data_IF_560331360963
#
_entry.id   IF_560331360963
#
_cell.length_a   1.000
_cell.length_b   1.000
_cell.length_c   1.000
_cell.angle_alpha   90.00
_cell.angle_beta   90.00
_cell.angle_gamma   90.00
#
_symmetry.space_group_name_H-M   'P 1'
#
loop_
_entity.id
_entity.type
_entity.pdbx_description
1 polymer ?
#
# COMPACT_ATOMS: atom_id res chain seq x y z
N UNK A 1 -10.22 -25.46 29.86
CA UNK A 1 -9.79 -25.64 31.42
C UNK A 1 -10.29 -24.48 32.50
N UNK A 2 -10.10 -24.90 33.94
CA UNK A 2 -9.92 -23.46 34.37
C UNK A 2 -9.08 -22.39 35.20
N UNK A 3 -8.72 -21.59 34.61
CA UNK A 3 -7.58 -21.02 34.76
C UNK A 3 -7.52 -20.11 36.44
N UNK A 4 -6.75 -20.19 37.67
CA UNK A 4 -6.83 -19.63 39.21
C UNK A 4 -6.74 -18.46 38.80
N UNK A 5 -5.16 -17.82 38.35
CA UNK A 5 -4.71 -16.21 37.74
C UNK A 5 -5.58 -16.01 36.26
N UNK A 6 -5.56 -14.67 36.26
CA UNK A 6 -6.17 -13.77 35.09
C UNK A 6 -5.23 -14.28 34.38
N UNK A 7 -5.36 -14.94 32.82
CA UNK A 7 -4.20 -14.93 32.42
C UNK A 7 -4.12 -13.78 31.42
N UNK A 8 -5.01 -12.85 31.39
CA UNK A 8 -4.51 -11.27 30.44
C UNK A 8 -3.24 -10.73 32.00
N UNK A 9 -3.53 -10.68 32.94
CA UNK A 9 -2.49 -10.55 33.73
C UNK A 9 -1.08 -11.06 33.71
N UNK A 10 -0.94 -12.36 33.26
CA UNK A 10 0.17 -13.15 32.74
C UNK A 10 1.10 -12.48 31.78
N UNK A 11 0.52 -11.61 30.60
CA UNK A 11 1.32 -10.99 29.27
C UNK A 11 1.49 -9.60 29.76
N UNK A 12 2.63 -9.38 29.28
CA UNK A 12 3.36 -8.43 29.38
C UNK A 12 2.89 -7.30 28.29
N UNK A 13 1.97 -6.74 28.09
CA UNK A 13 1.79 -6.26 26.66
C UNK A 13 2.82 -5.28 26.14
N UNK A 14 2.81 -5.19 24.74
CA UNK A 14 3.98 -4.57 24.44
C UNK A 14 3.71 -3.05 24.36
N UNK A 15 2.74 -2.51 24.47
CA UNK A 15 2.04 -1.24 24.89
C UNK A 15 2.76 -0.55 26.04
N UNK A 16 3.64 -1.37 27.29
CA UNK A 16 3.70 -1.19 28.41
C UNK A 16 4.93 -0.28 28.18
N UNK A 17 6.08 -0.95 26.98
CA UNK A 17 7.40 -0.49 26.77
C UNK A 17 7.09 0.81 25.56
N UNK A 18 6.05 0.85 25.44
CA UNK A 18 5.99 2.09 24.04
C UNK A 18 5.69 3.73 24.56
N UNK A 19 4.93 3.51 26.09
CA UNK A 19 4.15 4.13 26.39
C UNK A 19 4.75 6.50 26.62
N UNK A 20 6.23 6.05 26.10
CA UNK A 20 6.73 7.41 26.12
C UNK A 20 6.87 8.19 24.84
N UNK A 21 6.56 7.42 23.50
CA UNK A 21 6.52 7.67 22.63
C UNK A 21 5.22 8.55 22.29
N UNK A 22 5.12 9.45 22.02
CA UNK A 22 4.63 10.13 21.91
C UNK A 22 3.76 10.53 19.90
N UNK A 23 2.56 10.17 20.15
CA UNK A 23 2.06 10.44 18.77
C UNK A 23 1.14 11.40 18.64
N UNK A 24 0.34 11.65 17.40
CA UNK A 24 -0.75 12.93 17.45
C UNK A 24 -1.92 12.16 18.11
N UNK A 25 -2.99 13.12 18.34
CA UNK A 25 -4.01 12.23 18.90
C UNK A 25 -5.04 11.34 17.82
N UNK A 26 -5.11 10.28 17.94
CA UNK A 26 -5.87 9.02 16.45
C UNK A 26 -6.80 9.84 15.48
N UNK A 27 -7.66 10.60 15.93
CA UNK A 27 -8.35 11.12 15.19
C UNK A 27 -7.47 12.60 14.49
N UNK A 28 -6.53 12.86 14.78
CA UNK A 28 -5.75 13.33 13.47
C UNK A 28 -5.00 12.72 11.86
N UNK A 29 -4.91 11.29 13.33
CA UNK A 29 -4.15 10.70 11.85
C UNK A 29 -5.04 9.77 10.68
N UNK A 30 -4.76 10.33 9.76
CA UNK A 30 -5.55 9.80 8.12
C UNK A 30 -4.51 8.94 7.43
N UNK A 31 -5.06 7.77 7.42
CA UNK A 31 -4.32 6.48 6.52
C UNK A 31 -5.01 7.46 5.09
N UNK A 32 -3.97 7.30 4.08
CA UNK A 32 -3.47 7.45 2.78
C UNK A 32 -3.37 6.74 1.56
N UNK A 33 -4.00 5.89 0.90
CA UNK A 33 -4.33 4.95 -0.47
C UNK A 33 -4.13 5.39 -1.42
N UNK A 34 -2.39 4.60 -2.17
CA UNK A 34 -2.23 5.01 -3.25
C UNK A 34 -1.69 3.36 -3.88
N UNK A 35 -2.92 2.54 -4.04
CA UNK A 35 -2.69 0.99 -3.94
C UNK A 35 -3.02 1.65 -5.76
N UNK A 36 -4.41 2.57 -5.98
CA UNK A 36 -4.49 2.77 -7.13
C UNK A 36 -3.64 4.02 -8.24
N UNK A 37 -2.48 4.21 -7.63
CA UNK A 37 -1.40 4.90 -8.27
C UNK A 37 -0.26 4.38 -8.17
N UNK A 38 0.49 4.03 -6.60
CA UNK A 38 1.80 3.91 -6.69
C UNK A 38 1.62 2.28 -6.64
N UNK A 39 0.39 2.00 -6.29
CA UNK A 39 0.54 -0.17 -6.26
C UNK A 39 0.47 -0.60 -7.36
N UNK A 40 -0.53 0.42 -8.71
CA UNK A 40 -0.14 0.02 -10.22
C UNK A 40 1.28 0.22 -11.26
N UNK A 41 1.72 0.79 -10.56
CA UNK A 41 2.92 1.29 -10.58
C UNK A 41 4.14 -0.20 -10.48
N UNK A 42 3.96 -1.16 -9.65
CA UNK A 42 4.52 -2.50 -9.92
C UNK A 42 4.28 -2.85 -11.17
N UNK A 43 5.74 -3.67 -11.40
CA UNK A 43 6.00 -4.23 -12.71
C UNK A 43 4.84 -5.44 -13.18
N UNK A 44 3.89 -5.32 -14.80
CA UNK A 44 2.97 -6.42 -14.54
C UNK A 44 1.57 -6.46 -13.81
N UNK A 45 1.26 -5.34 -12.96
CA UNK A 45 -0.16 -5.06 -12.46
C UNK A 45 -0.65 -3.69 -13.70
N UNK A 46 -1.84 -4.09 -14.04
CA UNK A 46 -2.65 -3.18 -14.22
C UNK A 46 -4.29 -3.34 -14.06
N UNK A 47 -5.03 -2.49 -13.66
CA UNK A 47 -6.51 -2.37 -13.75
C UNK A 47 -7.37 -1.85 -14.22
N UNK A 48 -8.22 -2.66 -14.93
CA UNK A 48 -9.32 -1.64 -15.85
C UNK A 48 -9.98 -0.50 -14.67
N UNK A 49 -10.97 0.80 -15.66
CA UNK A 49 -11.56 1.64 -14.36
C UNK A 49 -12.61 1.16 -13.77
N UNK A 50 -13.21 0.02 -14.27
CA UNK A 50 -14.07 -0.58 -13.30
C UNK A 50 -13.38 -1.56 -12.31
N UNK A 51 -12.44 -2.12 -12.35
CA UNK A 51 -11.66 -2.67 -11.16
C UNK A 51 -11.04 -1.74 -10.11
N UNK A 52 -10.40 -0.57 -10.61
CA UNK A 52 -10.40 0.17 -10.04
C UNK A 52 -11.54 0.82 -9.11
N UNK A 53 -12.39 1.01 -9.75
CA UNK A 53 -13.90 1.38 -9.13
C UNK A 53 -14.26 0.39 -7.81
N UNK A 54 -13.92 -0.80 -8.38
CA UNK A 54 -13.84 -1.75 -7.16
C UNK A 54 -13.19 -2.00 -6.09
N UNK A 55 -12.01 -1.62 -6.40
CA UNK A 55 -10.98 -1.16 -5.92
C UNK A 55 -11.19 -0.46 -4.35
N UNK A 56 -11.16 1.00 -4.82
CA UNK A 56 -11.67 2.17 -4.37
C UNK A 56 -12.86 1.99 -3.56
N UNK A 57 -13.81 1.13 -3.77
CA UNK A 57 -14.46 0.82 -3.11
C UNK A 57 -14.58 -0.09 -1.71
N UNK A 58 -13.51 -0.99 -2.05
CA UNK A 58 -13.48 -1.97 -0.88
C UNK A 58 -12.15 -1.37 -0.15
N UNK A 59 -11.34 -0.09 -0.26
CA UNK A 59 -10.46 0.64 0.62
C UNK A 59 -11.33 1.38 1.17
N UNK A 60 -12.25 2.26 0.37
CA UNK A 60 -13.23 2.90 1.18
C UNK A 60 -14.24 2.21 2.71
N UNK A 61 -14.70 1.06 2.56
CA UNK A 61 -15.68 0.48 2.96
C UNK A 61 -14.38 -0.05 3.94
N UNK A 62 -13.42 -0.72 3.94
CA UNK A 62 -12.34 -0.88 5.22
C UNK A 62 -11.82 0.35 5.91
N UNK A 63 -12.08 1.40 5.74
CA UNK A 63 -12.18 2.56 6.34
C UNK A 63 -10.62 3.74 5.78
N UNK A 64 -10.31 3.83 4.73
CA UNK A 64 -9.05 4.89 4.26
C UNK A 64 -9.85 6.14 4.03
N UNK A 65 -8.97 7.45 4.57
CA UNK A 65 -9.21 8.40 4.57
C UNK A 65 -9.08 9.14 3.19
N UNK A 66 -8.33 8.57 2.64
CA UNK A 66 -8.04 9.31 1.32
C UNK A 66 -7.69 8.10 0.41
N UNK A 67 -8.13 8.20 -0.76
CA UNK A 67 -7.57 7.54 -1.75
C UNK A 67 -6.96 8.17 -3.22
N UNK A 68 -5.45 8.01 -3.85
CA UNK A 68 -5.33 8.54 -5.03
C UNK A 68 -5.60 7.54 -5.79
N UNK A 69 -6.87 8.65 -6.92
CA UNK A 69 -7.15 7.54 -7.80
C UNK A 69 -6.84 7.68 -9.20
N UNK A 70 -4.90 8.08 -9.25
CA UNK A 70 -4.12 7.46 -10.74
C UNK A 70 -3.84 8.90 -11.12
N UNK A 71 -3.64 8.89 -12.23
CA UNK A 71 -3.04 9.65 -13.03
C UNK A 71 -4.13 10.45 -14.69
N UNK A 72 -4.38 11.02 -14.11
CA UNK A 72 -6.04 11.56 -15.37
C UNK A 72 -4.96 12.03 -16.74
N UNK A 73 -3.65 12.68 -16.62
CA UNK A 73 -3.10 13.41 -17.29
C UNK A 73 -2.26 12.44 -18.57
N UNK A 74 -1.78 11.09 -17.89
CA UNK A 74 -0.86 9.97 -18.22
C UNK A 74 -1.98 9.17 -19.28
N UNK A 75 -3.24 9.06 -18.91
CA UNK A 75 -3.58 8.13 -19.31
C UNK A 75 -5.65 7.94 -18.90
N UNK A 76 -5.98 7.56 -20.47
CA UNK A 76 -7.54 7.49 -20.60
C UNK A 76 -8.27 7.25 -19.58
N UNK A 77 -7.40 5.61 -19.14
CA UNK A 77 -8.27 4.70 -18.18
C UNK A 77 -8.17 5.25 -16.62
N UNK A 78 -7.18 5.95 -16.38
CA UNK A 78 -7.20 7.49 -15.09
C UNK A 78 -7.88 7.91 -15.32
N UNK A 79 -8.69 9.10 -16.42
CA UNK A 79 -9.96 9.78 -16.60
C UNK A 79 -11.05 9.03 -16.29
N UNK A 80 -10.88 7.94 -17.01
CA UNK A 80 -12.36 6.81 -16.96
C UNK A 80 -12.65 6.78 -15.33
N UNK A 81 -11.43 6.40 -14.24
CA UNK A 81 -11.29 5.76 -13.13
C UNK A 81 -11.98 7.04 -12.48
N UNK A 82 -11.28 8.47 -12.89
CA UNK A 82 -11.50 9.54 -11.74
C UNK A 82 -13.03 9.74 -11.92
N UNK A 83 -13.62 9.64 -12.89
CA UNK A 83 -14.97 9.70 -13.61
C UNK A 83 -15.92 8.83 -12.93
N UNK A 84 -15.83 7.37 -13.24
CA UNK A 84 -16.53 6.22 -12.06
C UNK A 84 -16.48 6.97 -11.20
N UNK A 85 -15.18 6.79 -10.08
CA UNK A 85 -15.33 7.02 -8.72
C UNK A 85 -16.06 7.92 -7.96
N UNK A 86 -15.89 9.52 -8.63
CA UNK A 86 -16.75 10.62 -8.55
C UNK A 86 -18.25 10.44 -8.60
N UNK A 87 -18.61 9.43 -10.04
CA UNK A 87 -20.26 9.55 -10.47
C UNK A 87 -20.51 8.80 -9.21
N UNK A 88 -20.08 7.79 -8.52
CA UNK A 88 -20.33 6.68 -7.95
C UNK A 88 -20.32 7.30 -6.14
N UNK A 89 -19.02 8.37 -6.11
CA UNK A 89 -19.09 8.65 -4.68
C UNK A 89 -20.14 9.95 -4.64
N UNK A 90 -20.74 10.52 -5.60
CA UNK A 90 -22.07 11.41 -6.17
C UNK A 90 -23.35 10.48 -5.61
N UNK A 91 -23.58 9.11 -5.58
CA UNK A 91 -24.20 8.30 -5.43
C UNK A 91 -24.75 7.92 -4.19
N UNK A 92 -23.50 8.03 -3.38
CA UNK A 92 -23.36 7.84 -1.84
C UNK A 92 -22.14 6.68 -1.33
N UNK A 93 -22.14 6.41 -2.60
CA UNK A 93 -21.79 4.61 -2.17
C UNK A 93 -19.89 4.20 -2.08
N UNK A 94 -19.06 5.27 -2.06
CA UNK A 94 -17.68 5.28 -1.36
C UNK A 94 -17.90 5.96 -0.06
N UNK A 95 -19.18 6.41 0.32
CA UNK A 95 -18.92 7.15 1.97
C UNK A 95 -18.31 8.78 1.92
N UNK A 96 -17.61 8.96 2.93
CA UNK A 96 -17.14 10.51 3.26
C UNK A 96 -15.66 10.31 2.87
N UNK A 97 -14.88 9.18 1.89
CA UNK A 97 -13.71 9.08 1.54
C UNK A 97 -12.99 10.62 0.53
N UNK A 98 -11.73 10.93 0.62
CA UNK A 98 -11.17 12.23 -0.10
C UNK A 98 -10.66 11.35 -1.28
N UNK A 99 -11.09 12.17 -2.44
CA UNK A 99 -10.69 11.31 -3.79
C UNK A 99 -9.47 12.54 -3.92
N UNK A 100 -8.16 11.89 -4.33
CA UNK A 100 -7.25 12.33 -4.82
C UNK A 100 -6.71 11.98 -5.87
N UNK A 101 -6.30 13.09 -7.31
CA UNK A 101 -5.39 12.47 -8.04
C UNK A 101 -3.99 13.04 -8.51
N UNK A 102 -3.56 12.52 -8.95
CA UNK A 102 -2.03 13.22 -9.28
C UNK A 102 -2.07 14.11 -10.71
N UNK A 103 -1.30 15.30 -10.48
CA UNK A 103 -0.59 15.82 -11.70
C UNK A 103 0.88 16.14 -11.30
N UNK A 104 1.59 16.34 -12.59
CA UNK A 104 2.84 17.29 -12.48
C UNK A 104 2.52 18.36 -12.22
N UNK A 105 3.70 18.95 -11.64
CA UNK A 105 4.08 20.52 -11.77
C UNK A 105 3.84 21.20 -13.21
N UNK A 106 2.87 21.21 -14.09
CA UNK A 106 2.46 21.52 -15.28
C UNK A 106 1.04 22.15 -15.23
N UNK A 107 0.95 23.34 -16.08
CA UNK A 107 -0.83 23.66 -16.53
C UNK A 107 -1.32 22.67 -17.58
N UNK A 108 -1.10 21.81 -18.26
CA UNK A 108 -2.05 21.19 -19.06
C UNK A 108 -2.56 19.61 -18.33
N UNK A 109 -1.80 18.87 -17.16
CA UNK A 109 -2.09 18.26 -16.13
C UNK A 109 -3.55 18.52 -15.43
N UNK A 110 -2.77 20.08 -14.91
CA UNK A 110 -4.63 20.28 -14.29
C UNK A 110 -5.29 20.92 -15.08
N UNK A 111 -5.14 21.26 -16.21
CA UNK A 111 -6.35 21.47 -17.39
C UNK A 111 -6.94 20.25 -17.76
N UNK A 112 -6.74 19.16 -18.02
CA UNK A 112 -6.63 17.84 -18.34
C UNK A 112 -7.54 17.53 -17.45
N UNK A 113 -7.19 17.14 -16.12
CA UNK A 113 -7.55 16.55 -14.78
C UNK A 113 -9.19 17.61 -14.68
N UNK A 114 -9.04 19.09 -14.66
CA UNK A 114 -10.37 19.60 -14.69
C UNK A 114 -11.53 19.95 -15.49
N UNK A 115 -10.80 19.74 -16.45
CA UNK A 115 -11.50 19.55 -17.77
C UNK A 115 -12.49 17.83 -17.73
N UNK A 116 -11.85 16.94 -17.09
CA UNK A 116 -12.63 15.75 -17.12
C UNK A 116 -13.33 15.79 -15.97
N UNK A 117 -13.26 16.52 -14.87
CA UNK A 117 -14.31 16.87 -13.66
C UNK A 117 -15.65 17.56 -13.99
N UNK A 118 -15.29 18.48 -15.00
CA UNK A 118 -16.71 19.58 -15.40
C UNK A 118 -17.42 18.71 -16.84
N UNK A 119 -16.25 17.75 -17.30
CA UNK A 119 -17.55 16.85 -18.23
C UNK A 119 -18.66 16.07 -17.54
N UNK A 120 -18.10 15.51 -16.35
CA UNK A 120 -19.43 14.97 -15.23
C UNK A 120 -19.78 15.65 -14.60
N UNK A 121 -19.69 17.15 -14.42
CA UNK A 121 -20.52 17.94 -13.86
C UNK A 121 -20.52 17.92 -12.43
N UNK A 122 -18.95 17.47 -11.91
CA UNK A 122 -18.04 17.81 -10.83
C UNK A 122 -17.35 18.72 -10.52
N UNK A 123 -17.58 19.63 -9.70
CA UNK A 123 -16.97 21.09 -9.23
C UNK A 123 -15.44 20.67 -8.22
N UNK A 124 -14.25 21.19 -9.38
CA UNK A 124 -12.89 20.59 -8.99
C UNK A 124 -12.70 20.71 -7.24
N UNK A 125 -13.69 21.75 -6.85
CA UNK A 125 -13.54 21.99 -5.04
C UNK A 125 -13.75 20.80 -5.01
N UNK A 126 -14.23 19.39 -5.41
CA UNK A 126 -14.65 17.78 -4.71
C UNK A 126 -13.52 17.04 -4.40
N UNK A 127 -12.56 17.38 -5.81
CA UNK A 127 -11.24 16.37 -5.47
C UNK A 127 -10.27 17.21 -4.90
N UNK A 128 -9.15 16.38 -4.41
CA UNK A 128 -8.23 17.07 -4.01
C UNK A 128 -6.58 15.93 -5.17
N UNK A 129 -6.41 18.04 -5.57
CA UNK A 129 -5.23 18.18 -6.70
C UNK A 129 -3.66 17.78 -5.80
N UNK A 130 -2.63 16.14 -5.94
CA UNK A 130 -1.55 16.23 -5.80
C UNK A 130 -0.56 16.86 -7.16
N UNK A 131 -0.04 17.87 -6.90
CA UNK A 131 0.46 18.81 -8.00
C UNK A 131 2.09 18.04 -7.30
N UNK A 132 2.87 17.60 -8.21
CA UNK A 132 4.20 17.01 -7.39
C UNK A 132 5.46 17.23 -8.80
N UNK A 133 6.47 17.88 -7.95
CA UNK A 133 7.67 17.63 -8.52
C UNK A 133 8.80 17.27 -8.02
N UNK A 134 9.72 17.14 -8.16
CA UNK A 134 11.33 16.88 -7.91
C UNK A 134 11.58 17.59 -6.84
N UNK A 135 12.27 16.91 -5.62
CA UNK A 135 13.07 17.96 -4.54
C UNK A 135 14.12 17.36 -4.17
N UNK A 136 15.21 16.55 -4.31
CA UNK A 136 16.40 15.84 -3.85
C UNK A 136 17.82 16.70 -4.75
N UNK A 137 18.60 17.38 -5.08
CA UNK A 137 19.42 18.01 -5.56
C UNK A 137 19.93 17.25 -6.77
N UNK A 138 20.07 16.07 -6.91
CA UNK A 138 20.13 15.30 -7.47
C UNK A 138 19.25 15.35 -8.79
N UNK A 139 17.69 14.83 -8.54
CA UNK A 139 16.80 15.19 -9.31
C UNK A 139 16.71 16.62 -9.63
N UNK A 140 16.24 17.49 -9.28
CA UNK A 140 16.20 19.12 -9.57
C UNK A 140 17.39 19.35 -10.59
N UNK A 141 18.83 19.06 -10.10
CA UNK A 141 19.22 19.07 -11.36
C UNK A 141 19.82 18.23 -12.15
N UNK A 142 19.57 16.43 -12.34
CA UNK A 142 19.36 15.90 -13.40
C UNK A 142 18.36 15.67 -13.75
N UNK A 143 17.44 15.20 -13.26
CA UNK A 143 16.09 14.90 -13.51
C UNK A 143 15.45 15.91 -14.28
N UNK A 144 14.94 17.16 -13.40
CA UNK A 144 14.10 17.74 -14.08
C UNK A 144 14.49 19.13 -14.59
N UNK A 145 16.51 19.37 -14.80
CA UNK A 145 16.83 20.42 -14.83
C UNK A 145 16.92 21.48 -16.34
N UNK A 146 16.32 20.51 -17.03
CA UNK A 146 16.05 20.86 -18.01
C UNK A 146 14.42 21.31 -18.35
N UNK A 147 14.02 20.99 -18.19
CA UNK A 147 12.46 21.16 -17.89
C UNK A 147 12.50 22.88 -16.55
N UNK A 148 13.29 22.67 -15.97
CA UNK A 148 13.56 24.13 -15.05
C UNK A 148 13.78 25.33 -15.42
N UNK A 149 15.24 24.97 -16.91
CA UNK A 149 15.71 26.12 -17.87
C UNK A 149 14.48 26.27 -18.79
N UNK A 150 13.51 25.53 -19.18
CA UNK A 150 12.62 26.17 -20.39
C UNK A 150 11.78 26.34 -19.42
N UNK A 151 11.14 26.71 -18.43
CA UNK A 151 10.23 27.18 -17.46
C UNK A 151 10.65 28.51 -16.96
N UNK A 152 11.81 28.98 -16.76
CA UNK A 152 12.53 30.14 -16.63
C UNK A 152 12.94 30.76 -17.82
N UNK A 153 12.54 30.14 -18.99
CA UNK A 153 13.06 31.09 -20.21
C UNK A 153 14.22 30.80 -20.46
N UNK A 154 15.25 29.96 -20.07
CA UNK A 154 16.79 29.85 -20.48
C UNK A 154 16.90 28.36 -21.34
N UNK A 155 17.98 28.61 -22.19
CA UNK A 155 18.79 27.43 -22.60
C UNK A 155 18.96 26.62 -22.21
N UNK A 156 18.79 25.48 -22.88
CA UNK A 156 19.23 23.79 -22.35
C UNK A 156 20.79 23.74 -22.17
N UNK A 157 21.48 24.89 -22.93
CA UNK A 157 23.04 24.19 -22.89
C UNK A 157 23.33 24.65 -22.01
N UNK A 158 22.73 25.46 -20.70
CA UNK A 158 23.39 25.57 -19.35
C UNK A 158 23.00 25.12 -18.63
N UNK A 159 22.40 23.87 -18.75
CA UNK A 159 22.24 23.05 -17.93
C UNK A 159 23.20 22.42 -16.66
N UNK A 160 24.56 22.26 -17.18
CA UNK A 160 25.46 21.10 -16.46
C UNK A 160 26.44 22.66 -15.51
N UNK A 161 26.29 23.81 -16.04
CA UNK A 161 27.12 24.77 -15.55
C UNK A 161 26.43 25.74 -14.54
N UNK A 162 24.94 25.72 -14.43
CA UNK A 162 24.10 26.32 -13.38
C UNK A 162 24.40 25.70 -11.78
N UNK A 163 24.97 26.26 -10.91
CA UNK A 163 24.70 26.15 -9.64
C UNK A 163 23.17 25.80 -8.81
N UNK A 164 23.40 25.15 -8.13
CA UNK A 164 22.22 24.39 -7.57
C UNK A 164 20.51 24.92 -7.08
N UNK A 165 21.20 26.88 -6.63
CA UNK A 165 20.60 27.30 -6.29
C UNK A 165 19.65 28.07 -6.86
N UNK A 166 19.95 28.35 -8.15
CA UNK A 166 19.26 28.28 -9.86
C UNK A 166 17.91 27.30 -9.74
N UNK A 167 18.37 25.38 -9.43
CA UNK A 167 17.30 24.62 -9.86
C UNK A 167 16.53 24.54 -8.84
N UNK A 168 16.77 24.93 -7.17
CA UNK A 168 15.93 24.87 -6.20
C UNK A 168 15.02 26.11 -6.40
N UNK A 169 15.22 27.11 -6.77
CA UNK A 169 14.51 28.46 -6.88
C UNK A 169 13.63 28.34 -7.81
N UNK A 170 14.23 27.79 -9.19
CA UNK A 170 13.05 27.59 -10.61
C UNK A 170 11.88 26.72 -10.32
N UNK A 171 12.25 25.42 -9.28
CA UNK A 171 11.24 24.57 -8.82
C UNK A 171 10.53 24.81 -7.92
N UNK A 172 10.64 25.87 -6.96
CA UNK A 172 9.64 26.28 -5.87
C UNK A 172 9.00 27.17 -6.85
N UNK A 173 9.55 28.03 -7.81
CA UNK A 173 8.50 29.27 -8.75
C UNK A 173 7.74 27.91 -10.05
N UNK A 174 8.02 27.06 -10.19
CA UNK A 174 7.76 26.33 -11.09
C UNK A 174 6.09 25.31 -10.29
N UNK A 175 6.51 25.18 -8.90
CA UNK A 175 5.53 24.61 -8.30
C UNK A 175 4.33 25.46 -7.97
N UNK A 176 5.23 27.04 -7.29
CA UNK A 176 3.86 27.88 -6.81
C UNK A 176 3.26 28.81 -8.16
N UNK A 177 3.92 28.20 -9.31
CA UNK A 177 3.09 28.70 -10.91
C UNK A 177 1.47 27.79 -10.98
N UNK A 178 2.12 26.36 -10.58
CA UNK A 178 0.97 25.08 -11.02
C UNK A 178 -0.18 25.22 -9.93
N UNK A 179 0.21 25.44 -8.58
CA UNK A 179 -0.76 25.80 -7.88
C UNK A 179 -1.64 27.14 -7.81
N UNK A 180 -1.07 28.37 -8.34
CA UNK A 180 -1.44 29.04 -8.56
C UNK A 180 -2.55 29.11 -9.48
N UNK A 181 -2.61 28.16 -11.06
CA UNK A 181 -3.22 27.85 -11.73
C UNK A 181 -4.04 26.87 -11.72
N UNK A 182 -4.22 25.56 -10.61
CA UNK A 182 -5.06 25.27 -9.83
C UNK A 182 -6.12 25.76 -9.25
N UNK A 183 -5.37 26.95 -8.60
CA UNK A 183 -6.36 28.02 -7.81
C UNK A 183 -7.30 28.88 -8.57
N UNK A 184 -6.99 28.89 -9.58
CA UNK A 184 -7.57 29.94 -10.65
C UNK A 184 -8.40 29.27 -11.35
N UNK A 185 -8.68 27.51 -11.40
CA UNK A 185 -9.88 26.53 -11.79
C UNK A 185 -10.84 26.29 -10.71
N UNK A 186 -10.85 26.58 -9.58
CA UNK A 186 -11.30 26.73 -8.62
C UNK A 186 -10.55 25.50 -7.67
N UNK A 187 -9.51 24.95 -7.49
CA UNK A 187 -9.42 23.30 -6.71
C UNK A 187 -9.33 24.30 -5.31
N UNK A 188 -9.66 23.83 -4.58
CA UNK A 188 -9.76 23.98 -3.26
C UNK A 188 -8.69 23.04 -2.63
N UNK A 189 -8.47 21.99 -2.10
CA UNK A 189 -7.81 21.01 -1.81
C UNK A 189 -6.57 20.83 -2.76
N UNK A 190 -5.00 21.07 -2.37
CA UNK A 190 -4.18 20.89 -2.93
C UNK A 190 -3.17 20.94 -2.00
N UNK A 191 -2.81 18.90 -2.31
CA UNK A 191 -1.26 18.33 -2.12
C UNK A 191 -0.22 18.70 -2.96
N UNK A 192 1.04 19.09 -2.23
CA UNK A 192 1.77 19.24 -3.23
C UNK A 192 3.40 18.31 -2.56
N UNK A 193 4.03 18.30 -3.38
CA UNK A 193 5.08 17.54 -2.90
C UNK A 193 6.27 17.24 -3.67
N UNK A 194 7.54 17.11 -2.95
CA UNK A 194 9.13 17.12 -4.02
C UNK A 194 9.49 15.55 -4.14
N UNK A 195 9.53 14.60 -5.19
CA UNK A 195 9.89 13.77 -5.13
C UNK A 195 11.77 13.67 -4.09
N UNK A 196 12.27 12.33 -3.66
CA UNK A 196 13.19 12.14 -3.19
C UNK A 196 13.62 12.87 -2.13
N UNK A 197 12.97 12.95 -1.25
CA UNK A 197 12.36 13.79 0.26
C UNK A 197 13.67 13.36 1.00
N UNK A 198 13.83 12.26 1.58
CA UNK A 198 14.44 11.37 2.58
C UNK A 198 16.63 11.34 1.70
N UNK A 199 16.14 12.11 0.85
CA UNK A 199 17.88 12.27 0.32
C UNK A 199 18.43 13.51 -0.29
N UNK A 200 16.88 14.74 0.07
CA UNK A 200 17.29 15.91 -0.15
C UNK A 200 17.66 16.79 0.84
N UNK A 201 17.75 17.98 1.05
CA UNK A 201 18.22 18.71 2.04
C UNK A 201 16.89 19.54 2.63
N UNK A 202 16.88 19.58 4.23
CA UNK A 202 15.89 19.56 4.86
C UNK A 202 15.47 21.15 4.87
N UNK A 203 16.60 21.86 4.61
CA UNK A 203 16.61 23.37 4.73
C UNK A 203 15.30 23.74 3.27
N UNK A 204 15.60 23.21 2.18
CA UNK A 204 15.42 23.68 1.17
C UNK A 204 13.40 23.14 1.18
N UNK A 205 13.50 21.93 1.94
CA UNK A 205 12.12 21.11 1.65
C UNK A 205 11.04 22.28 2.53
N UNK A 206 11.81 23.09 3.69
CA UNK A 206 10.87 23.56 4.99
C UNK A 206 10.54 25.06 4.03
N UNK A 207 11.68 25.50 2.86
CA UNK A 207 11.40 27.09 2.25
C UNK A 207 10.36 26.50 1.40
N UNK A 208 10.36 25.40 0.27
CA UNK A 208 10.22 25.40 -0.71
C UNK A 208 8.41 25.15 -0.29
N UNK A 209 8.10 23.72 0.79
CA UNK A 209 6.91 23.64 1.79
C UNK A 209 5.93 24.95 2.25
N UNK A 210 7.00 26.21 2.81
CA UNK A 210 6.27 27.36 3.42
C UNK A 210 6.14 28.18 2.07
N UNK A 211 6.83 28.69 0.93
CA UNK A 211 6.68 29.63 -0.63
C UNK A 211 5.51 29.20 -1.17
N UNK A 212 4.90 26.80 -1.14
CA UNK A 212 4.20 26.74 -1.86
C UNK A 212 2.58 27.09 -0.78
N UNK A 213 2.80 27.17 0.21
CA UNK A 213 1.40 26.89 0.87
C UNK A 213 1.16 28.62 0.98
N UNK A 214 2.10 29.56 0.43
CA UNK A 214 1.94 30.64 0.81
C UNK A 214 1.46 30.81 -0.66
N UNK A 215 1.72 30.24 -1.86
CA UNK A 215 0.78 30.13 -3.16
C UNK A 215 -0.33 29.49 -3.32
N UNK A 216 -0.40 29.12 -1.86
CA UNK A 216 -1.87 28.74 -1.89
C UNK A 216 -1.96 26.81 -2.16
N UNK A 217 -1.16 26.45 -1.60
CA UNK A 217 -0.98 24.70 -1.14
C UNK A 217 -1.54 24.64 0.17
N UNK A 218 -2.06 23.48 0.24
CA UNK A 218 -2.52 22.84 1.38
C UNK A 218 -2.27 21.72 2.39
N UNK A 219 -1.70 20.72 2.01
CA UNK A 219 -0.94 19.80 2.61
C UNK A 219 0.35 19.54 1.79
N UNK A 220 0.99 19.83 2.62
CA UNK A 220 2.64 18.94 1.90
C UNK A 220 2.64 17.57 1.82
N UNK A 221 3.63 16.81 0.89
CA UNK A 221 3.80 15.57 0.86
C UNK A 221 5.19 15.57 0.77
N UNK A 222 5.92 14.38 1.72
CA UNK A 222 7.58 14.33 1.41
C UNK A 222 7.11 12.65 1.81
N UNK A 223 8.14 12.86 0.33
CA UNK A 223 8.49 10.84 0.11
C UNK A 223 9.89 10.40 0.60
N UNK A 224 9.90 9.03 0.93
CA UNK A 224 11.21 8.27 1.03
C UNK A 224 11.18 7.39 -0.30
N UNK A 225 11.43 8.61 -1.45
CA UNK A 225 11.61 7.76 -2.79
C UNK A 225 12.31 6.35 -2.60
N UNK A 226 13.09 6.10 -2.33
CA UNK A 226 14.09 5.10 -2.72
C UNK A 226 14.42 4.01 -1.18
N UNK A 227 13.13 4.27 -0.16
CA UNK A 227 13.49 3.58 0.97
C UNK A 227 14.19 3.35 2.11
N UNK A 228 15.14 4.58 1.85
CA UNK A 228 16.46 4.64 2.79
C UNK A 228 17.11 4.76 3.82
N UNK A 229 15.84 5.67 4.77
CA UNK A 229 16.09 6.03 6.22
C UNK A 229 15.52 4.82 6.76
N UNK A 230 16.42 4.89 7.82
CA UNK A 230 16.36 4.41 9.25
C UNK A 230 15.76 5.18 10.06
N UNK A 231 14.88 4.45 11.08
CA UNK A 231 14.16 4.92 11.83
C UNK A 231 15.14 6.50 12.48
N UNK A 232 16.11 6.29 13.27
CA UNK A 232 16.95 7.45 13.65
C UNK A 232 17.07 8.10 12.09
N UNK A 233 16.86 7.98 10.94
CA UNK A 233 16.99 9.22 10.21
C UNK A 233 15.46 9.49 9.98
N UNK A 234 14.93 8.68 9.82
CA UNK A 234 13.45 9.51 9.82
C UNK A 234 13.04 10.61 11.11
N UNK A 235 13.45 10.29 12.51
CA UNK A 235 13.47 11.16 13.34
C UNK A 235 14.27 12.00 13.22
N UNK A 236 15.79 12.26 12.63
CA UNK A 236 16.46 13.38 12.47
C UNK A 236 15.76 14.13 11.28
N UNK A 237 15.37 14.17 10.36
CA UNK A 237 15.15 14.21 9.67
C UNK A 237 13.58 15.17 9.73
N UNK A 238 12.89 13.85 9.84
CA UNK A 238 11.12 14.24 10.39
C UNK A 238 10.97 15.07 11.25
N UNK A 239 11.34 14.90 12.07
CA UNK A 239 11.42 16.52 13.23
C UNK A 239 11.47 17.79 13.12
N UNK A 240 12.70 17.64 12.51
CA UNK A 240 13.22 19.07 11.72
C UNK A 240 12.82 19.98 11.07
N UNK A 241 12.06 18.52 9.80
CA UNK A 241 10.80 19.08 8.61
C UNK A 241 9.60 19.40 9.56
N UNK A 242 8.80 18.84 10.19
CA UNK A 242 8.29 19.09 10.98
C UNK A 242 7.96 20.63 11.86
N UNK A 243 9.08 20.68 12.59
CA UNK A 243 9.18 21.70 13.11
C UNK A 243 9.77 23.27 12.31
N UNK A 244 9.60 23.24 11.03
CA UNK A 244 9.76 24.16 10.68
C UNK A 244 8.53 24.46 9.86
N UNK A 245 7.22 24.12 9.61
CA UNK A 245 6.13 24.30 9.33
C UNK A 245 5.52 24.54 10.01
N UNK A 246 3.83 25.34 9.74
CA UNK A 246 3.13 26.07 10.42
C UNK A 246 2.48 24.64 11.49
N UNK A 247 2.38 25.35 12.56
CA UNK A 247 1.29 24.06 14.00
C UNK A 247 -0.14 23.44 13.32
N UNK A 248 0.40 22.31 13.40
CA UNK A 248 -0.61 21.27 12.84
C UNK A 248 -1.18 21.03 11.40
N UNK A 249 0.00 21.25 10.71
CA UNK A 249 -0.20 21.42 9.17
C UNK A 249 -0.23 19.40 8.86
N UNK A 250 -1.33 19.10 8.07
CA UNK A 250 -1.34 17.61 8.53
C UNK A 250 -0.46 17.02 6.77
N UNK A 251 0.88 17.07 7.45
CA UNK A 251 2.14 16.93 6.35
C UNK A 251 1.62 15.19 6.15
N UNK A 252 2.08 14.66 4.28
CA UNK A 252 2.36 13.39 4.29
C UNK A 252 3.32 12.97 4.48
N UNK A 253 3.81 11.62 5.32
CA UNK A 253 4.18 10.64 4.97
C UNK A 253 4.34 9.70 4.02
N UNK A 254 5.19 9.60 3.06
CA UNK A 254 5.29 8.66 1.91
C UNK A 254 6.52 7.52 1.74
N UNK A 255 6.38 6.19 2.11
CA UNK A 255 7.33 5.47 2.18
C UNK A 255 7.60 4.48 1.46
N UNK A 256 9.34 3.94 0.88
CA UNK A 256 8.84 2.72 -0.02
C UNK A 256 9.38 2.03 1.12
N UNK A 257 9.99 0.47 0.50
CA UNK A 257 10.02 -0.48 1.63
C UNK A 257 11.70 -1.14 0.78
N UNK A 258 12.15 -0.62 0.30
CA UNK A 258 13.57 -1.30 0.04
C UNK A 258 14.44 -1.72 0.39
N UNK A 259 14.59 -1.61 2.01
CA UNK A 259 15.19 -1.95 2.94
C UNK A 259 14.44 -2.68 3.90
N UNK A 260 12.96 -3.04 3.75
CA UNK A 260 11.87 -3.84 4.65
C UNK A 260 11.64 -2.82 5.52
N UNK A 261 12.00 -1.59 5.98
CA UNK A 261 11.72 -0.44 6.79
C UNK A 261 10.59 0.58 6.82
N UNK A 262 9.82 0.51 5.84
CA UNK A 262 8.49 1.11 5.45
C UNK A 262 7.56 1.31 6.68
N UNK A 263 7.02 0.22 6.89
CA UNK A 263 6.44 0.01 8.20
C UNK A 263 7.21 0.79 9.05
N UNK A 264 8.36 0.52 10.03
CA UNK A 264 8.53 1.26 11.05
C UNK A 264 9.02 2.79 11.05
N UNK A 265 9.28 3.41 9.80
CA UNK A 265 9.31 4.52 9.45
C UNK A 265 8.61 5.39 9.24
N UNK A 266 7.30 4.55 8.40
CA UNK A 266 5.96 5.47 9.28
C UNK A 266 5.55 5.64 10.08
N UNK A 267 5.25 4.06 11.03
CA UNK A 267 5.13 4.24 12.82
C UNK A 267 6.51 5.55 13.35
N UNK A 268 7.73 5.35 13.00
CA UNK A 268 8.41 6.97 13.49
C UNK A 268 7.96 8.14 13.04
N UNK A 269 7.84 8.23 11.33
CA UNK A 269 7.17 9.47 10.78
C UNK A 269 5.86 10.13 11.92
N UNK A 270 4.86 8.84 12.42
CA UNK A 270 3.84 9.70 12.87
C UNK A 270 4.36 9.96 14.41
N UNK A 271 5.45 9.43 14.81
CA UNK A 271 5.76 9.78 16.12
C UNK A 271 6.40 11.39 16.17
N UNK A 272 7.18 11.44 14.81
CA UNK A 272 7.79 12.89 14.82
C UNK A 272 6.55 13.76 14.30
N UNK A 273 5.03 13.89 14.41
CA UNK A 273 4.10 14.49 14.24
C UNK A 273 3.73 14.72 12.96
N UNK A 274 3.89 13.72 11.99
CA UNK A 274 2.98 13.43 10.52
C UNK A 274 1.78 13.02 10.73
N UNK A 275 0.89 13.47 10.02
CA UNK A 275 -0.38 13.31 10.58
C UNK A 275 -1.05 12.39 9.37
N UNK A 276 -0.73 12.38 8.23
CA UNK A 276 -1.40 11.94 6.88
C UNK A 276 -0.42 10.88 6.97
N UNK A 277 -0.74 9.41 6.80
CA UNK A 277 0.34 7.95 5.95
C UNK A 277 0.34 7.40 5.02
N UNK A 278 0.85 7.64 4.11
CA UNK A 278 0.66 7.15 2.73
C UNK A 278 0.76 5.44 2.80
N UNK A 279 -0.22 4.70 2.53
CA UNK A 279 0.01 3.63 2.67
C UNK A 279 -0.78 2.37 1.41
N UNK A 280 -0.37 1.36 1.09
CA UNK A 280 -0.92 0.48 -0.04
C UNK A 280 -1.55 -0.80 0.42
N UNK A 281 -2.65 -0.92 0.29
CA UNK A 281 -3.28 -2.83 0.21
C UNK A 281 -2.37 -3.62 -0.32
N UNK A 282 -1.62 -4.43 0.64
CA UNK A 282 -0.64 -5.49 0.68
C UNK A 282 0.43 -4.75 0.59
N UNK A 283 0.67 -3.79 0.81
CA UNK A 283 2.18 -2.96 0.44
C UNK A 283 2.62 -3.29 -1.04
N UNK A 284 1.59 -3.02 -2.19
CA UNK A 284 2.05 -3.02 -3.36
C UNK A 284 2.44 -1.76 -3.81
N UNK A 285 3.78 -1.53 -4.75
CA UNK A 285 4.07 -0.22 -5.47
C UNK A 285 5.06 -0.44 -5.88
N UNK A 286 6.14 0.51 -6.45
CA UNK A 286 7.43 0.32 -7.26
C UNK A 286 8.49 -0.14 -6.18
N UNK A 287 9.26 -0.93 -6.93
CA UNK A 287 10.42 -2.29 -6.33
C UNK A 287 9.23 -2.99 -5.59
N UNK A 288 10.27 -2.99 -4.50
CA UNK A 288 9.63 -3.32 -3.08
C UNK A 288 8.19 -3.25 -2.16
N UNK A 289 7.69 -2.16 -3.24
CA UNK A 289 6.39 -2.00 -2.51
C UNK A 289 6.47 -0.31 -1.69
N UNK A 290 5.58 -0.11 -1.14
CA UNK A 290 5.23 0.94 -0.17
C UNK A 290 4.83 0.15 1.59
N UNK A 291 4.44 1.24 2.02
CA UNK A 291 4.24 0.98 3.62
C UNK A 291 2.94 0.20 2.98
N UNK A 292 2.93 -0.89 4.36
CA UNK A 292 1.54 -1.82 4.00
C UNK A 292 1.10 -1.68 4.77
N UNK A 293 -0.72 -1.39 4.56
CA UNK A 293 -1.76 -1.13 5.17
C UNK A 293 -1.78 -2.06 6.41
N UNK A 294 -1.80 -3.16 6.37
CA UNK A 294 -2.06 -4.13 7.35
C UNK A 294 -1.17 -4.15 8.46
N UNK A 295 0.09 -3.82 8.39
CA UNK A 295 1.00 -3.95 8.91
C UNK A 295 1.14 -3.02 9.83
N UNK A 296 1.09 -1.49 9.29
CA UNK A 296 0.94 -0.93 10.12
C UNK A 296 -0.30 -0.40 11.12
N UNK A 297 -1.49 -0.01 10.44
CA UNK A 297 -2.36 -0.43 11.27
C UNK A 297 -3.02 -1.58 12.25
N UNK A 298 -2.13 -2.32 12.32
CA UNK A 298 -1.71 -3.36 13.36
C UNK A 298 -1.18 -2.65 14.40
N UNK A 299 0.13 -2.73 13.73
CA UNK A 299 1.30 -2.37 14.86
C UNK A 299 1.32 -1.30 15.50
N UNK A 300 0.37 -0.34 14.88
CA UNK A 300 -0.41 1.06 15.91
C UNK A 300 -1.01 0.58 16.93
N UNK A 301 -2.26 -0.32 16.29
CA UNK A 301 -2.99 -0.50 17.37
C UNK A 301 -2.33 -1.65 18.22
N UNK A 302 -1.64 -2.69 18.19
CA UNK A 302 -1.44 -3.64 19.39
C UNK A 302 0.08 -3.38 19.56
N UNK A 303 0.68 -2.83 19.54
CA UNK A 303 2.11 -1.94 20.08
C UNK A 303 2.30 -0.83 20.23
N UNK A 304 1.24 0.11 19.75
CA UNK A 304 1.57 1.40 20.67
C UNK A 304 -0.26 2.01 21.46
N UNK A 305 -0.77 0.98 21.18
CA UNK A 305 -2.21 1.51 21.71
C UNK A 305 -3.02 2.76 20.88
N UNK A 306 -2.81 2.74 19.99
CA UNK A 306 -3.29 3.55 18.72
C UNK A 306 -4.55 2.99 17.74
N UNK A 307 -5.44 3.36 18.30
CA UNK A 307 -6.64 2.67 17.23
C UNK A 307 -7.39 3.80 16.43
N UNK A 308 -7.10 3.56 15.16
CA UNK A 308 -7.27 4.42 13.80
C UNK A 308 -8.74 4.25 14.14
N UNK A 309 -9.82 5.27 14.17
CA UNK A 309 -10.90 5.77 14.08
C UNK A 309 -12.02 5.15 12.93
N UNK A 310 -12.68 4.47 13.58
CA UNK A 310 -13.84 3.96 11.96
C UNK A 310 -13.06 2.75 11.19
N UNK A 311 -11.70 2.51 11.63
CA UNK A 311 -10.41 1.50 10.52
C UNK A 311 -11.74 0.34 11.06
N UNK A 312 -11.76 -0.53 10.17
CA UNK A 312 -12.25 -1.88 9.87
C UNK A 312 -11.40 -3.31 10.33
N UNK A 313 -10.20 -3.13 10.86
CA UNK A 313 -9.29 -4.52 10.90
C UNK A 313 -9.88 -5.90 10.76
N UNK A 314 -10.98 -6.15 10.73
CA UNK A 314 -11.77 -7.35 10.68
C UNK A 314 -11.92 -7.46 9.11
N UNK A 315 -11.69 -6.53 8.41
CA UNK A 315 -11.39 -7.09 6.72
C UNK A 315 -10.15 -6.97 6.34
N UNK A 316 -8.88 -7.07 6.66
CA UNK A 316 -7.64 -6.94 6.47
C UNK A 316 -7.46 -8.04 5.42
N UNK A 317 -7.68 -9.73 5.91
CA UNK A 317 -7.84 -10.76 5.02
C UNK A 317 -7.94 -10.40 4.52
N UNK A 318 -9.75 -9.94 4.07
CA UNK A 318 -10.50 -10.33 3.02
C UNK A 318 -9.91 -9.27 1.99
N UNK A 319 -9.90 -7.78 2.49
CA UNK A 319 -9.03 -6.96 1.46
C UNK A 319 -7.74 -7.26 0.89
N UNK A 320 -6.62 -8.35 1.36
CA UNK A 320 -5.63 -8.96 0.99
C UNK A 320 -6.09 -9.81 -0.19
N UNK A 321 -6.86 -10.76 0.18
CA UNK A 321 -6.96 -11.76 -0.48
C UNK A 321 -7.95 -11.48 -1.84
N UNK A 322 -8.58 -9.97 -1.86
CA UNK A 322 -9.29 -9.38 -3.28
C UNK A 322 -8.31 -9.04 -3.75
N UNK A 323 -7.35 -8.06 -3.28
CA UNK A 323 -6.21 -7.62 -3.83
C UNK A 323 -5.12 -8.89 -4.86
N UNK A 324 -4.78 -9.90 -4.59
CA UNK A 324 -4.03 -10.91 -4.94
C UNK A 324 -4.91 -11.26 -6.14
N UNK A 325 -6.21 -11.60 -6.38
CA UNK A 325 -7.34 -11.98 -7.70
C UNK A 325 -7.36 -10.44 -8.23
N UNK A 326 -7.15 -9.09 -7.52
CA UNK A 326 -7.35 -8.09 -8.59
C UNK A 326 -6.06 -8.22 -9.83
N UNK A 327 -4.70 -8.08 -8.73
CA UNK A 327 -3.44 -7.93 -9.31
C UNK A 327 -2.61 -9.10 -10.34
N UNK A 328 -3.24 -10.31 -9.28
CA UNK A 328 -2.34 -11.71 -10.16
C UNK A 328 -1.44 -11.49 -9.22
N UNK A 329 -0.38 -10.79 -8.46
CA UNK A 329 0.17 -11.16 -7.33
C UNK A 329 0.04 -11.93 -6.25
N UNK A 330 0.63 -12.88 -6.23
CA UNK A 330 -0.15 -13.82 -4.69
C UNK A 330 0.86 -13.31 -3.41
N UNK A 331 0.28 -13.10 -2.41
CA UNK A 331 0.94 -12.63 -1.45
C UNK A 331 1.95 -13.84 -0.68
N UNK A 332 2.72 -13.40 0.15
CA UNK A 332 3.45 -14.95 0.43
C UNK A 332 2.67 -15.31 1.82
N UNK A 333 2.63 -16.88 1.67
CA UNK A 333 1.99 -17.81 2.89
C UNK A 333 2.29 -16.96 4.31
N UNK A 334 3.64 -16.72 4.39
CA UNK A 334 4.06 -15.87 5.74
C UNK A 334 3.71 -14.81 5.89
N UNK A 335 3.81 -13.84 5.33
CA UNK A 335 3.39 -12.30 5.05
C UNK A 335 2.60 -11.53 6.50
N UNK A 336 3.07 -11.11 7.29
CA UNK A 336 3.06 -10.59 8.46
C UNK A 336 1.45 -10.06 8.13
N UNK A 337 0.68 -10.52 9.64
CA UNK A 337 -1.04 -10.12 9.91
C UNK A 337 -1.59 -10.93 8.62
N UNK A 338 -1.41 -10.88 7.52
CA UNK A 338 -2.52 -11.50 6.21
C UNK A 338 -2.27 -12.45 5.40
N UNK A 339 -0.83 -12.85 5.52
CA UNK A 339 0.01 -14.16 4.86
C UNK A 339 -1.11 -15.89 5.41
N UNK A 340 -1.17 -16.28 4.42
CA UNK A 340 -2.15 -17.68 4.42
C UNK A 340 -2.02 -18.48 5.54
N UNK A 341 -0.93 -18.35 6.09
CA UNK A 341 0.16 -19.26 6.89
C UNK A 341 0.46 -18.91 8.60
N UNK A 342 -0.08 -17.60 8.60
CA UNK A 342 0.58 -16.89 9.90
C UNK A 342 -0.53 -17.51 11.17
N UNK A 343 -1.65 -17.54 11.07
CA UNK A 343 -2.58 -18.48 11.87
C UNK A 343 -2.81 -20.02 11.75
N UNK A 344 -1.67 -20.66 11.12
CA UNK A 344 -1.39 -22.05 11.14
C UNK A 344 -0.28 -22.72 11.91
N UNK A 345 -1.10 -24.02 12.24
CA UNK A 345 -0.11 -24.39 13.36
C UNK A 345 -0.06 -25.72 13.07
N UNK A 346 1.46 -26.48 12.99
CA UNK A 346 1.37 -28.17 12.96
C UNK A 346 2.32 -28.57 14.08
N UNK A 347 3.22 -28.00 14.95
CA UNK A 347 4.18 -28.53 15.87
C UNK A 347 3.36 -29.09 16.49
N UNK A 348 3.41 -30.01 17.25
CA UNK A 348 2.60 -30.67 18.59
C UNK A 348 3.20 -29.45 19.84
N UNK A 349 3.63 -29.09 20.10
CA UNK A 349 4.04 -28.38 21.30
C UNK A 349 3.22 -26.93 21.08
N UNK A 350 3.25 -26.23 19.85
CA UNK A 350 2.53 -25.14 19.49
C UNK A 350 1.39 -25.21 19.29
N UNK A 351 0.76 -26.93 18.82
CA UNK A 351 -0.92 -26.81 18.93
C UNK A 351 -1.33 -27.13 20.36
N UNK A 352 -0.33 -27.93 21.06
CA UNK A 352 -0.69 -27.78 22.71
C UNK A 352 -0.98 -26.79 23.27
N UNK A 353 -0.20 -25.55 23.03
CA UNK A 353 -0.55 -24.60 23.52
C UNK A 353 -1.73 -23.91 23.35
N UNK A 354 -2.20 -23.64 21.73
CA UNK A 354 -3.09 -23.13 21.47
C UNK A 354 -4.05 -24.11 21.98
N UNK A 355 -4.34 -24.60 22.16
CA UNK A 355 -5.54 -25.88 23.26
C UNK A 355 -5.26 -25.18 24.04
N UNK A 356 -4.98 -24.70 24.78
CA UNK A 356 -4.82 -23.95 26.41
C UNK A 356 -4.88 -23.28 26.46
N UNK A 357 -4.37 -21.91 25.39
CA UNK A 357 -4.54 -20.80 25.34
C UNK A 357 -4.01 -20.28 23.86
N UNK A 358 -4.98 -19.44 23.10
CA UNK A 358 -4.30 -18.70 21.77
C UNK A 358 -3.63 -17.71 22.07
N UNK A 359 -3.12 -17.02 22.96
CA UNK A 359 -2.72 -16.10 23.47
C UNK A 359 -1.09 -16.70 23.80
N UNK A 360 -0.76 -18.03 23.58
CA UNK A 360 0.66 -18.63 23.96
C UNK A 360 1.48 -18.39 22.66
N UNK A 361 0.57 -18.02 21.82
CA UNK A 361 1.32 -18.25 20.21
C UNK A 361 0.48 -17.28 19.18
N UNK A 362 -0.41 -16.94 19.39
CA UNK A 362 -0.85 -15.67 18.56
C UNK A 362 -0.78 -14.39 19.29
N UNK A 363 0.31 -13.99 18.66
CA UNK A 363 0.60 -12.42 18.97
C UNK A 363 -0.09 -11.30 18.38
N UNK A 364 -1.38 -11.57 17.72
CA UNK A 364 -2.50 -10.85 17.10
C UNK A 364 -3.33 -11.56 17.12
N UNK A 365 -4.74 -11.31 18.07
CA UNK A 365 -5.61 -12.41 17.77
C UNK A 365 -6.37 -12.23 16.25
N UNK A 366 -6.53 -13.89 15.51
CA UNK A 366 -7.00 -14.13 14.08
C UNK A 366 -8.11 -12.99 13.84
N UNK A 367 -9.11 -13.27 14.53
CA UNK A 367 -10.60 -12.62 14.35
C UNK A 367 -10.14 -11.14 14.03
N UNK A 368 -8.98 -10.64 14.55
CA UNK A 368 -8.96 -9.30 14.81
C UNK A 368 -9.09 -8.53 13.33
N UNK A 369 -8.47 -9.59 12.45
CA UNK A 369 -7.68 -9.17 11.09
C UNK A 369 -8.61 -10.06 9.51
N UNK A 370 -9.84 -10.72 10.86
CA UNK A 370 -10.81 -11.22 9.65
C UNK A 370 -9.95 -12.85 9.47
N UNK A 371 -9.17 -13.47 10.11
CA UNK A 371 -8.55 -14.79 10.30
C UNK A 371 -9.20 -15.78 11.35
N UNK A 372 -8.70 -16.91 10.64
CA UNK A 372 -9.17 -18.19 11.92
C UNK A 372 -8.14 -18.94 12.22
N UNK A 373 -7.72 -19.25 13.61
CA UNK A 373 -6.72 -20.63 13.86
C UNK A 373 -6.79 -21.65 12.98
N UNK A 374 -5.51 -21.91 12.38
CA UNK A 374 -5.64 -23.52 11.49
C UNK A 374 -4.87 -24.67 12.03
N UNK A 375 -5.41 -25.33 12.13
CA UNK A 375 -4.03 -26.44 12.46
C UNK A 375 -4.15 -27.39 11.09
N UNK A 376 -2.82 -27.90 11.20
CA UNK A 376 -2.22 -28.07 10.22
C UNK A 376 -1.66 -29.64 10.56
N UNK A 377 -1.83 -30.31 9.65
CA UNK A 377 -1.38 -31.95 10.09
C UNK A 377 -0.35 -32.50 8.94
N UNK A 378 1.01 -32.68 9.37
CA UNK A 378 2.00 -33.09 9.08
C UNK A 378 3.31 -33.38 9.68
N UNK A 379 4.81 -33.92 9.36
CA UNK A 379 5.70 -34.32 9.70
C UNK A 379 5.82 -33.81 11.85
N UNK A 380 5.32 -32.64 11.73
CA UNK A 380 5.57 -31.92 13.22
C UNK A 380 4.22 -32.32 13.73
N UNK A 381 3.69 -32.83 13.63
CA UNK A 381 2.17 -32.97 14.66
C UNK A 381 2.05 -34.21 15.70
N UNK A 382 1.58 -33.49 16.47
CA UNK A 382 2.29 -34.09 18.11
C UNK A 382 0.45 -35.03 17.76
N UNK A 383 0.53 -36.51 18.45
CA UNK A 383 -0.89 -37.50 18.43
C UNK A 383 -1.83 -36.74 19.40
N UNK A 384 -2.10 -36.24 20.14
CA UNK A 384 -2.74 -35.15 21.00
C UNK A 384 -3.74 -34.16 19.94
N UNK A 385 -3.65 -33.50 19.19
CA UNK A 385 -4.35 -32.80 18.14
C UNK A 385 -4.93 -33.70 17.51
N UNK A 386 -4.41 -35.18 16.80
CA UNK A 386 -5.10 -35.91 15.89
C UNK A 386 -5.76 -36.66 17.25
N UNK A 387 -5.74 -36.70 18.16
CA UNK A 387 -6.60 -37.06 18.75
C UNK A 387 -7.89 -36.52 19.23
N UNK A 388 -7.90 -35.05 19.14
CA UNK A 388 -9.15 -34.49 19.04
C UNK A 388 -9.61 -34.27 18.01
N UNK A 389 -8.83 -34.23 17.16
CA UNK A 389 -9.68 -34.24 15.40
C UNK A 389 -10.53 -35.12 15.49
N UNK A 390 -9.96 -36.51 15.28
CA UNK A 390 -10.90 -37.91 15.70
C UNK A 390 -11.67 -37.77 16.67
N UNK A 391 -11.59 -37.40 18.01
CA UNK A 391 -12.69 -37.11 18.76
C UNK A 391 -14.10 -36.27 18.41
N UNK A 392 -14.07 -34.90 17.95
CA UNK A 392 -14.72 -34.35 17.36
C UNK A 392 -15.62 -34.31 15.69
N UNK A 393 -14.65 -35.87 15.00
CA UNK A 393 -15.47 -36.97 14.08
C UNK A 393 -15.89 -37.98 14.34
N UNK A 394 -15.73 -38.22 15.80
CA UNK A 394 -16.16 -39.47 16.39
C UNK A 394 -18.00 -40.12 15.31
N UNK A 395 -19.33 -39.33 15.46
CA UNK A 395 -20.13 -39.65 14.87
C UNK A 395 -19.54 -39.86 13.44
N UNK A 396 -18.65 -40.14 12.68
CA UNK A 396 -18.63 -39.98 11.13
C UNK A 396 -18.16 -41.35 11.08
N UNK A 397 -16.94 -41.47 12.05
CA UNK A 397 -16.15 -42.44 12.15
C UNK A 397 -16.74 -43.55 12.76
N UNK A 398 -17.48 -43.55 13.74
CA UNK A 398 -18.52 -44.60 14.37
C UNK A 398 -19.51 -44.99 13.43
N UNK A 399 -19.91 -44.17 12.19
CA UNK A 399 -21.02 -44.72 11.16
C UNK A 399 -20.56 -45.46 9.69
N UNK A 400 -18.96 -45.51 10.33
CA UNK A 400 -17.58 -46.22 9.24
C UNK A 400 -17.80 -47.27 10.03
N UNK A 401 -17.86 -47.76 11.08
CA UNK A 401 -17.65 -49.10 12.22
C UNK A 401 -16.06 -48.90 12.71
N UNK A 402 -15.48 -47.20 12.92
CA UNK A 402 -14.51 -47.13 13.15
C UNK A 402 -14.65 -46.29 15.08
N UNK A 403 -13.92 -47.12 15.70
CA UNK A 403 -13.55 -46.22 17.23
C UNK A 403 -12.42 -46.11 17.62
N UNK A 404 -12.70 -44.55 18.32
CA UNK A 404 -11.70 -43.61 18.30
C UNK A 404 -10.85 -44.03 19.72
N UNK A 405 -9.75 -44.93 19.05
CA UNK A 405 -8.88 -44.97 20.30
C UNK A 405 -7.62 -44.44 20.13
N UNK A 406 -6.76 -44.49 21.60
CA UNK A 406 -5.71 -43.80 21.56
C UNK A 406 -4.50 -45.09 20.62
N UNK A 407 -4.97 -46.29 20.42
CA UNK A 407 -4.13 -46.91 19.32
C UNK A 407 -4.06 -46.48 18.05
N UNK A 408 -5.85 -45.95 17.46
CA UNK A 408 -5.89 -45.79 16.27
C UNK A 408 -5.54 -44.20 16.16
N UNK A 409 -5.22 -43.21 17.31
CA UNK A 409 -4.81 -41.82 17.24
C UNK A 409 -2.97 -42.15 16.89
N UNK A 410 -2.28 -42.43 17.54
CA UNK A 410 -1.06 -42.92 17.24
C UNK A 410 -0.84 -43.50 15.87
N UNK A 411 -1.53 -44.25 15.16
CA UNK A 411 -1.36 -44.61 13.85
C UNK A 411 -1.50 -43.98 12.95
N UNK A 412 -2.76 -43.26 13.33
CA UNK A 412 -2.84 -42.37 12.09
C UNK A 412 -1.90 -40.74 12.19
N UNK A 413 -1.52 -40.83 13.41
CA UNK A 413 -0.27 -39.65 13.65
C UNK A 413 0.97 -39.95 12.58
N UNK A 414 1.13 -40.89 12.74
CA UNK A 414 2.51 -41.92 11.78
C UNK A 414 2.22 -42.06 10.46
N UNK A 415 1.19 -42.14 9.97
CA UNK A 415 0.25 -41.93 8.80
C UNK A 415 0.48 -40.79 8.17
N UNK A 416 0.30 -39.69 8.95
CA UNK A 416 -0.22 -38.63 8.38
C UNK A 416 1.17 -38.09 8.14
N UNK A 417 2.36 -38.15 9.23
CA UNK A 417 4.03 -38.04 8.71
C UNK A 417 4.41 -38.47 7.69
N UNK A 418 4.18 -39.97 7.32
CA UNK A 418 4.64 -40.84 6.27
C UNK A 418 4.27 -39.82 5.10
N UNK A 419 2.70 -39.60 4.87
CA UNK A 419 1.97 -38.59 3.89
C UNK A 419 2.44 -38.09 3.82
N UNK A 420 3.23 -36.90 4.48
CA UNK A 420 3.60 -35.70 4.50
C UNK A 420 5.18 -35.76 3.81
N UNK A 421 5.75 -36.28 4.18
CA UNK A 421 7.08 -36.90 3.86
C UNK A 421 7.26 -37.16 2.08
N UNK A 422 6.12 -38.05 2.30
CA UNK A 422 6.41 -38.95 0.42
C UNK A 422 5.37 -37.45 -0.06
N UNK A 423 4.66 -36.71 0.05
CA UNK A 423 4.53 -35.20 -0.62
C UNK A 423 5.42 -34.28 -0.81
N UNK A 424 6.29 -33.83 0.64
CA UNK A 424 7.40 -32.92 0.05
C UNK A 424 8.32 -34.20 -0.81
N UNK A 425 8.75 -35.00 -0.94
CA UNK A 425 9.41 -35.60 -1.94
C UNK A 425 9.18 -35.85 -3.32
N UNK A 426 7.69 -35.30 -3.80
CA UNK A 426 6.82 -34.66 -4.97
C UNK A 426 7.37 -33.70 -5.48
N UNK A 427 6.95 -33.58 -6.58
CA UNK A 427 7.39 -32.61 -7.36
C UNK A 427 6.22 -31.16 -7.27
N UNK A 428 5.37 -31.16 -6.29
CA UNK A 428 3.78 -30.05 -6.39
C UNK A 428 5.13 -28.93 -5.98
N UNK A 429 5.82 -29.16 -5.43
CA UNK A 429 6.48 -27.47 -4.76
C UNK A 429 7.35 -26.87 -6.35
N UNK A 430 7.76 -27.63 -6.48
CA UNK A 430 8.46 -27.11 -7.72
C UNK A 430 7.25 -27.05 -9.36
N UNK A 431 6.08 -27.56 -9.36
CA UNK A 431 5.16 -27.25 -10.06
C UNK A 431 4.50 -25.80 -10.16
N UNK A 432 4.62 -25.99 -8.43
CA UNK A 432 3.52 -24.62 -7.93
C UNK A 432 4.74 -23.29 -8.42
N UNK A 433 5.99 -23.37 -8.31
CA UNK A 433 6.86 -22.18 -8.66
C UNK A 433 6.89 -21.79 -10.22
N UNK A 434 7.02 -23.34 -11.00
CA UNK A 434 7.33 -22.81 -12.16
C UNK A 434 5.62 -22.49 -12.97
N UNK A 435 4.36 -22.96 -11.93
CA UNK A 435 3.48 -22.33 -12.79
C UNK A 435 3.00 -20.93 -12.18
N UNK A 436 3.60 -20.21 -11.31
CA UNK A 436 3.95 -18.83 -10.83
C UNK A 436 4.68 -18.11 -11.75
N UNK A 437 5.58 -18.68 -11.81
CA UNK A 437 6.93 -17.86 -13.27
C UNK A 437 6.21 -17.77 -14.49
N UNK A 438 5.42 -18.37 -14.79
CA UNK A 438 4.79 -18.66 -15.81
C UNK A 438 3.55 -17.55 -16.02
N UNK A 439 2.61 -17.61 -15.52
CA UNK A 439 1.82 -16.03 -15.03
C UNK A 439 2.56 -15.08 -14.77
N UNK A 440 3.16 -14.78 -13.65
CA UNK A 440 3.86 -13.62 -13.41
C UNK A 440 4.88 -12.76 -15.17
N UNK A 441 5.25 -13.84 -15.82
CA UNK A 441 5.77 -13.42 -17.19
C UNK A 441 5.08 -13.19 -18.02
N UNK A 442 3.13 -14.18 -17.92
CA UNK A 442 2.45 -13.16 -19.34
C UNK A 442 1.53 -11.63 -18.81
N UNK A 443 1.74 -11.50 -17.36
CA UNK A 443 1.49 -9.95 -16.66
C UNK A 443 2.08 -8.68 -17.48
N UNK A 444 3.24 -8.99 -18.14
CA UNK A 444 3.61 -7.30 -18.96
C UNK A 444 3.82 -8.25 -20.12
N UNK A 445 3.88 -6.84 -21.32
CA UNK A 445 4.03 -7.14 -22.37
C UNK A 445 5.44 -6.78 -22.44
N UNK A 446 6.14 -7.30 -23.65
CA UNK A 446 7.56 -7.75 -23.91
C UNK A 446 8.36 -6.73 -24.79
N UNK A 447 9.36 -6.87 -25.09
CA UNK A 447 9.76 -5.83 -26.15
C UNK A 447 9.37 -6.49 -27.72
N UNK A 448 9.58 -7.67 -27.63
CA UNK A 448 8.78 -8.29 -28.67
C UNK A 448 7.59 -8.27 -29.41
N UNK A 449 6.20 -8.27 -28.41
CA UNK A 449 5.43 -7.68 -28.20
C UNK A 449 5.50 -6.28 -28.90
N UNK A 450 6.25 -5.38 -28.35
CA UNK A 450 5.81 -3.77 -28.62
C UNK A 450 6.21 -3.58 -29.81
N UNK A 451 6.99 -4.24 -30.08
CA UNK A 451 7.73 -4.45 -32.12
C UNK A 451 6.81 -4.97 -33.03
N UNK A 452 5.91 -5.90 -32.61
CA UNK A 452 5.02 -6.84 -33.62
C UNK A 452 3.44 -5.73 -33.30
N UNK A 453 3.35 -4.79 -31.94
CA UNK A 453 2.15 -4.02 -32.18
C UNK A 453 3.13 -2.81 -33.28
N UNK A 454 4.06 -2.17 -32.80
CA UNK A 454 4.38 -1.22 -33.68
C UNK A 454 4.79 -1.50 -35.46
N UNK A 455 4.69 -2.68 -35.96
CA UNK A 455 4.31 -3.64 -36.72
C UNK A 455 2.92 -3.36 -37.43
N UNK A 456 2.30 -3.87 -36.67
CA UNK A 456 0.56 -3.96 -36.86
C UNK A 456 0.35 -2.42 -37.28
N UNK A 457 0.28 -1.46 -36.27
CA UNK A 457 0.32 -0.33 -36.77
C UNK A 457 0.57 0.60 -37.88
N UNK A 458 1.99 0.38 -38.33
CA UNK A 458 2.81 0.61 -39.24
C UNK A 458 2.02 0.25 -40.22
N UNK A 459 2.30 -1.13 -40.41
CA UNK A 459 1.20 -1.39 -41.72
C UNK A 459 -0.21 -1.02 -42.06
N UNK A 460 -0.84 -0.79 -41.09
CA UNK A 460 -2.58 -0.38 -41.07
C UNK A 460 -1.91 1.27 -41.37
N UNK A 461 -0.91 1.33 -41.63
CA UNK A 461 -0.78 2.97 -41.31
C UNK A 461 -0.90 3.78 -42.95
N UNK A 462 -1.59 3.55 -43.88
CA UNK A 462 -2.37 4.35 -44.76
C UNK A 462 -3.74 4.22 -44.56
N UNK A 463 -4.71 3.60 -44.31
CA UNK A 463 -5.87 3.98 -43.71
C UNK A 463 -6.49 4.24 -41.99
N UNK A 464 -6.55 5.12 -41.11
CA UNK A 464 -7.14 5.51 -39.95
C UNK A 464 -8.45 4.93 -39.72
N UNK A 465 -7.84 3.48 -38.65
CA UNK A 465 -8.84 2.35 -38.42
C UNK A 465 -8.95 2.14 -36.63
N UNK A 466 -10.16 2.63 -36.10
CA UNK A 466 -10.35 1.98 -35.03
C UNK A 466 -9.73 0.41 -34.39
N UNK A 467 -9.44 0.69 -33.27
CA UNK A 467 -8.87 -0.72 -32.25
C UNK A 467 -9.95 -1.54 -32.40
N UNK A 468 -9.58 -2.76 -32.57
CA UNK A 468 -10.24 -4.39 -32.11
C UNK A 468 -9.46 -5.38 -31.21
N UNK A 469 -10.39 -5.48 -30.58
CA UNK A 469 -9.01 -6.01 -29.19
C UNK A 469 -8.19 -7.47 -30.15
N UNK A 470 -7.27 -7.57 -29.19
CA UNK A 470 -6.47 -9.24 -30.01
C UNK A 470 -6.66 -9.88 -29.07
N UNK A 471 -7.61 -10.78 -29.25
CA UNK A 471 -7.67 -11.85 -28.38
C UNK A 471 -6.64 -13.16 -28.04
N UNK A 472 -6.23 -12.70 -26.49
CA UNK A 472 -5.44 -13.59 -25.73
C UNK A 472 -5.01 -15.06 -25.77
N UNK A 473 -4.18 -15.95 -26.17
CA UNK A 473 -4.24 -17.27 -25.35
C UNK A 473 -4.54 -17.36 -24.06
#
# INVERSE_FOLDING_TARGET
MKFEEPIEQLIAEPTRFTRDVRFPDPSEIRLYDETLRDGEQMPGVCYTPQQKLEIATALADIGLHIISVGFPAASSGDRRTLQLVMESKRRGELGDVEILVMCRSNRNDIDVTVAALREIGVDPREVTFFIFSSGSDLHLKYKVGKVLLRFAGRDESEWLSLPLSFYREANIELQCDAVRHARSHGVERIEFGGEDGSRGDVEYFIEYYNRVLAAGGTRPAWPDTVGCLTPEGMRAHGTRLIAGLPEGMPVVAHLHNDYGLGTINAITATACGFKVISVTANGYGERAGNVKLHEYVVAMRQLYGIEIPGFKYNKLRDLSRFMERMSGVPMQQHEPIVGTRVFAHESGIHTHGIMIDRRIYEAVPSELVGAHTEFLFGKHSGVALVEQTLRENEDRLAASGVEVTSALAHAVTEQVKRIREERAAGSLAQQAIERYEEIASGLALDAEDVVNIARAIGARGGATASAAPLSGN
#
